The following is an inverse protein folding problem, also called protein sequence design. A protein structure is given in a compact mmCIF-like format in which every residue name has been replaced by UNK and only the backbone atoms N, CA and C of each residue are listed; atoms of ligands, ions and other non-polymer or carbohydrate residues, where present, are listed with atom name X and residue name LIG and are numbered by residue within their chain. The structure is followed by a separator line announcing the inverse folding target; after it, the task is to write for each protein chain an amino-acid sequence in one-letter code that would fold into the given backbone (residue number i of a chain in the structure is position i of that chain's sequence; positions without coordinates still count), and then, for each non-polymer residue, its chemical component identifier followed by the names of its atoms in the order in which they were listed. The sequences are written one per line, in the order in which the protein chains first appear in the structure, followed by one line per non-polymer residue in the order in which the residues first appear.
data_IF_065316724523
#
_entry.id   IF_065316724523
#
_cell.length_a   1.000
_cell.length_b   1.000
_cell.length_c   1.000
_cell.angle_alpha   90.00
_cell.angle_beta   90.00
_cell.angle_gamma   90.00
#
_symmetry.space_group_name_H-M   'P 1'
#
loop_
_entity.id
_entity.type
_entity.pdbx_description
1 polymer ?
#
# COMPACT_ATOMS: atom_id res chain seq x y z
N UNK A 1 -39.22 -9.89 -4.89
CA UNK A 1 -38.71 -9.46 -3.80
C UNK A 1 -37.22 -10.06 -3.95
N UNK A 2 -36.48 -9.86 -4.06
CA UNK A 2 -34.41 -10.18 -4.15
C UNK A 2 -34.08 -10.25 -2.53
N UNK A 3 -33.73 -11.43 -2.22
CA UNK A 3 -33.16 -11.48 -0.83
C UNK A 3 -31.95 -10.99 -1.07
N UNK A 4 -31.58 -9.93 -0.26
CA UNK A 4 -30.18 -9.24 -0.42
C UNK A 4 -29.23 -10.18 0.55
N UNK A 5 -28.57 -11.08 -0.14
CA UNK A 5 -28.15 -11.78 0.85
C UNK A 5 -26.69 -10.94 1.26
N UNK A 6 -26.95 -10.67 2.43
CA UNK A 6 -25.58 -9.55 3.18
C UNK A 6 -24.54 -10.85 3.74
N UNK A 7 -23.74 -11.00 2.86
CA UNK A 7 -22.16 -11.78 3.15
C UNK A 7 -21.67 -10.68 4.02
N UNK A 8 -21.50 -10.72 5.39
CA UNK A 8 -20.65 -10.01 6.29
C UNK A 8 -19.19 -11.19 5.74
N UNK A 9 -18.40 -10.59 5.01
CA UNK A 9 -17.58 -10.95 4.55
C UNK A 9 -16.56 -10.12 5.89
N UNK A 10 -15.61 -10.74 6.93
CA UNK A 10 -14.51 -10.42 7.74
C UNK A 10 -13.87 -9.79 7.17
N UNK A 11 -13.90 -8.23 7.71
CA UNK A 11 -12.54 -7.71 7.80
C UNK A 11 -11.46 -8.79 7.43
N UNK A 12 -10.84 -8.40 6.45
CA UNK A 12 -9.33 -9.28 5.58
C UNK A 12 -8.37 -8.65 7.24
N UNK A 13 -8.18 -7.54 7.50
CA UNK A 13 -7.41 -7.26 9.09
C UNK A 13 -7.53 -7.92 9.98
N UNK A 14 -8.83 -8.38 10.45
CA UNK A 14 -9.00 -9.25 11.68
C UNK A 14 -8.67 -10.56 12.14
N UNK A 15 -7.56 -11.26 11.07
CA UNK A 15 -6.65 -12.34 11.05
C UNK A 15 -5.14 -11.89 10.77
N UNK A 16 -4.92 -10.47 10.60
CA UNK A 16 -3.60 -9.63 10.17
C UNK A 16 -3.26 -9.53 11.20
N UNK A 17 -2.27 -9.94 12.53
CA UNK A 17 -1.36 -9.42 13.94
C UNK A 17 -0.68 -8.51 13.69
N UNK A 18 0.25 -7.69 12.56
CA UNK A 18 0.41 -6.78 12.37
C UNK A 18 0.65 -5.30 11.90
N UNK A 19 -0.70 -5.67 11.14
CA UNK A 19 -1.52 -5.01 10.26
C UNK A 19 -0.40 -4.23 8.94
N UNK A 20 0.64 -5.33 8.30
CA UNK A 20 1.31 -5.00 7.51
C UNK A 20 1.36 -4.03 6.04
N UNK A 21 0.08 -4.33 5.69
CA UNK A 21 -0.47 -2.88 4.62
C UNK A 21 -1.15 -1.71 5.68
N UNK A 22 -0.57 -1.56 6.47
CA UNK A 22 -1.26 -0.38 6.87
C UNK A 22 0.11 0.14 7.69
N UNK A 23 1.19 -0.73 7.59
CA UNK A 23 2.56 -0.07 8.16
C UNK A 23 3.39 0.32 7.05
N UNK A 24 3.06 -0.83 5.92
CA UNK A 24 3.92 0.15 4.69
C UNK A 24 3.36 -0.96 3.40
N UNK A 25 3.44 -0.11 2.36
CA UNK A 25 3.04 -0.53 1.25
C UNK A 25 3.53 -0.48 -0.35
N UNK A 26 3.46 -1.40 -1.45
CA UNK A 26 4.11 -1.43 -2.23
C UNK A 26 3.48 -1.23 -3.34
N UNK A 27 4.04 0.05 -4.06
CA UNK A 27 2.94 0.77 -5.68
C UNK A 27 3.74 0.27 -6.94
N UNK A 28 3.47 -0.72 -7.54
CA UNK A 28 3.70 -0.88 -9.32
C UNK A 28 3.81 0.50 -9.65
N UNK A 29 5.23 0.77 -10.38
CA UNK A 29 5.22 1.83 -10.76
C UNK A 29 5.85 1.56 -12.44
N UNK A 30 5.85 2.27 -13.89
CA UNK A 30 5.81 2.34 -14.93
C UNK A 30 7.19 1.86 -14.64
N UNK A 31 8.21 0.94 -16.04
CA UNK A 31 9.74 0.58 -15.93
C UNK A 31 10.12 1.75 -16.38
N UNK A 32 10.80 2.28 -16.02
CA UNK A 32 11.73 3.44 -16.38
C UNK A 32 12.61 3.28 -17.73
N UNK A 33 12.62 3.76 -18.48
CA UNK A 33 12.77 3.83 -20.11
C UNK A 33 13.98 5.05 -20.56
N UNK A 34 14.40 6.00 -19.72
CA UNK A 34 14.79 7.39 -20.40
C UNK A 34 15.16 8.08 -18.93
N UNK A 35 16.04 8.96 -19.35
CA UNK A 35 16.79 9.88 -18.47
C UNK A 35 15.84 10.03 -17.08
N UNK A 36 15.06 11.11 -18.23
CA UNK A 36 13.64 11.84 -17.50
C UNK A 36 12.66 10.44 -16.46
N UNK A 37 12.64 9.86 -17.01
CA UNK A 37 11.83 9.08 -15.88
C UNK A 37 12.64 8.56 -14.34
N UNK A 38 13.95 8.60 -14.39
CA UNK A 38 14.86 8.31 -13.54
C UNK A 38 15.14 9.86 -13.04
N UNK A 39 14.91 10.81 -13.45
CA UNK A 39 14.84 12.25 -12.78
C UNK A 39 13.03 11.88 -11.83
N UNK A 40 11.92 11.54 -12.43
CA UNK A 40 10.80 11.34 -11.52
C UNK A 40 11.48 10.36 -10.61
N UNK A 41 11.64 9.20 -10.50
CA UNK A 41 11.80 8.21 -9.41
C UNK A 41 12.82 9.30 -8.10
N UNK A 42 14.21 9.51 -8.92
CA UNK A 42 15.11 10.32 -7.92
C UNK A 42 14.16 11.57 -7.06
N UNK A 43 13.07 12.44 -7.77
CA UNK A 43 12.13 13.50 -6.94
C UNK A 43 11.37 12.44 -6.25
N UNK A 44 10.45 11.21 -6.64
CA UNK A 44 10.09 10.55 -5.66
C UNK A 44 11.07 9.73 -4.16
N UNK A 45 11.86 9.41 -4.47
CA UNK A 45 12.48 8.73 -3.04
C UNK A 45 13.37 10.01 -2.45
N UNK A 46 13.45 11.37 -2.76
CA UNK A 46 14.16 12.25 -2.14
C UNK A 46 13.18 12.93 -1.07
N UNK A 47 11.68 11.91 -1.01
CA UNK A 47 10.83 12.53 0.26
C UNK A 47 11.31 11.31 1.57
N UNK A 48 11.07 11.71 2.68
CA UNK A 48 10.91 10.70 3.80
C UNK A 48 10.37 9.04 3.55
N UNK A 49 10.98 7.94 3.98
CA UNK A 49 10.12 6.79 3.92
C UNK A 49 9.59 6.15 2.54
N UNK A 50 10.17 6.92 1.40
CA UNK A 50 10.31 6.28 0.35
C UNK A 50 11.60 5.80 -0.56
N UNK A 51 11.57 4.57 -0.89
CA UNK A 51 12.11 3.95 -1.53
C UNK A 51 11.82 2.99 -3.20
N UNK A 52 12.78 3.47 -3.67
CA UNK A 52 12.65 2.71 -5.53
C UNK A 52 13.35 0.69 -5.17
N UNK A 53 12.22 -0.22 -5.74
CA UNK A 53 13.01 -1.34 -6.12
C UNK A 53 12.70 -1.99 -7.15
N UNK A 54 13.46 -3.06 -7.60
CA UNK A 54 12.70 -3.21 -9.14
C UNK A 54 13.13 -5.03 -8.32
N UNK A 55 11.87 -6.10 -8.91
CA UNK A 55 12.19 -7.48 -8.60
C UNK A 55 11.76 -8.14 -10.17
N UNK A 56 11.47 -9.22 -10.21
CA UNK A 56 10.80 -10.22 -11.25
C UNK A 56 10.01 -9.56 -12.20
N UNK A 57 8.65 -8.51 -10.96
CA UNK A 57 7.63 -8.42 -11.48
C UNK A 57 7.50 -6.86 -11.93
N UNK A 58 8.32 -6.24 -11.68
CA UNK A 58 8.61 -4.57 -12.80
C UNK A 58 9.43 -4.11 -11.46
N UNK A 59 9.20 -2.59 -11.82
CA UNK A 59 9.51 -1.60 -10.64
C UNK A 59 8.61 -1.12 -9.77
N UNK A 60 9.12 -0.84 -8.52
CA UNK A 60 7.75 -0.53 -7.66
C UNK A 60 8.74 0.79 -6.41
N UNK A 61 7.84 1.32 -6.18
CA UNK A 61 7.96 2.52 -4.54
C UNK A 61 7.17 1.73 -3.82
N UNK A 62 8.26 1.39 -2.31
CA UNK A 62 8.44 1.35 -1.21
C UNK A 62 7.43 2.64 -0.35
N UNK A 63 6.37 2.31 0.38
CA UNK A 63 6.53 3.43 0.78
C UNK A 63 6.26 3.02 2.34
N UNK A 64 7.04 3.35 3.79
CA UNK A 64 7.12 3.06 4.72
C UNK A 64 6.19 3.89 6.51
N UNK A 65 5.18 4.78 5.26
CA UNK A 65 4.47 5.63 6.12
C UNK A 65 3.52 4.68 6.59
N UNK A 66 2.98 5.03 8.27
CA UNK A 66 2.26 4.05 8.72
C UNK A 66 1.04 5.14 8.38
N UNK A 67 -0.21 4.47 8.09
CA UNK A 67 -1.58 4.60 7.77
C UNK A 67 -2.27 5.24 8.89
N UNK A 68 -2.70 6.45 8.52
CA UNK A 68 -3.66 7.42 9.32
C UNK A 68 -4.58 6.88 10.26
N UNK A 69 -4.83 6.19 9.45
CA UNK A 69 -6.28 5.34 10.02
C UNK A 69 -6.32 3.68 10.58
N UNK A 70 -4.75 3.92 11.32
CA UNK A 70 -4.60 2.30 11.38
C UNK A 70 -5.05 2.23 12.85
N UNK A 71 -6.06 1.52 13.61
CA UNK A 71 -6.72 1.85 14.94
C UNK A 71 -5.75 1.46 15.77
N UNK A 72 -5.67 1.11 17.47
CA UNK A 72 -4.86 0.51 18.38
C UNK A 72 -5.19 -0.66 18.31
N UNK A 73 -6.36 -1.84 17.53
CA UNK A 73 -6.84 -2.97 18.04
C UNK A 73 -6.27 -3.50 16.59
N UNK A 74 -5.54 -2.50 15.44
CA UNK A 74 -4.77 -3.24 14.28
C UNK A 74 -6.12 -3.30 13.06
N UNK A 75 -7.21 -2.86 13.62
CA UNK A 75 -8.05 -3.11 12.68
C UNK A 75 -8.07 -1.58 11.72
N UNK A 76 -8.41 -1.73 10.36
CA UNK A 76 -8.78 -0.48 9.86
C UNK A 76 -9.64 0.52 9.78
N UNK A 77 -9.72 1.76 10.12
CA UNK A 77 -10.53 2.93 10.28
C UNK A 77 -11.45 3.97 9.12
N UNK A 78 -10.94 3.06 8.04
CA UNK A 78 -11.38 3.84 6.95
C UNK A 78 -13.00 3.28 6.64
N UNK A 79 -13.38 2.71 6.45
CA UNK A 79 -14.62 1.89 6.14
C UNK A 79 -15.54 1.48 7.24
N UNK A 80 -14.80 2.44 8.67
CA UNK A 80 -16.71 2.71 9.85
C UNK A 80 -17.93 3.66 9.43
#
# INVERSE_FOLDING_TARGET
MSKKITVERPSPCIKCTKSWCCTYFTQQIDTPRSREDFDVILWQISHEHTEAYKDEDGWFLLMTNPCAHLLPNGDCGIYD
#
